data_IF_598904869141
#
_entry.id   IF_598904869141
#
_cell.length_a   1.000
_cell.length_b   1.000
_cell.length_c   1.000
_cell.angle_alpha   90.00
_cell.angle_beta   90.00
_cell.angle_gamma   90.00
#
_symmetry.space_group_name_H-M   'P 1'
#
loop_
_entity.id
_entity.type
_entity.pdbx_description
1 polymer ?
#
# COMPACT_ATOMS: atom_id res chain seq x y z
N UNK A 1 -24.04 -1.59 -43.05
CA UNK A 1 -25.02 -0.13 -42.09
C UNK A 1 -25.75 -0.88 -41.48
N UNK A 2 -25.67 -1.10 -39.97
CA UNK A 2 -24.87 -0.03 -39.21
C UNK A 2 -24.15 -0.60 -37.92
N UNK A 3 -22.38 0.37 -37.84
CA UNK A 3 -21.54 -0.01 -36.80
C UNK A 3 -21.55 0.39 -35.54
N UNK A 4 -22.54 -0.11 -34.86
CA UNK A 4 -23.01 0.86 -33.41
C UNK A 4 -22.68 -0.11 -32.31
N UNK A 5 -22.28 -1.14 -32.08
CA UNK A 5 -21.75 -1.32 -30.48
C UNK A 5 -20.45 -0.68 -30.29
N UNK A 6 -20.70 0.95 -30.13
CA UNK A 6 -19.61 1.74 -29.14
C UNK A 6 -20.15 0.99 -27.94
N UNK A 7 -18.62 0.14 -27.76
CA UNK A 7 -18.87 -0.32 -26.27
C UNK A 7 -18.74 0.66 -25.39
N UNK A 8 -19.03 0.88 -24.72
CA UNK A 8 -19.08 2.04 -23.47
C UNK A 8 -17.92 1.77 -23.41
N UNK A 9 -17.42 3.14 -23.39
CA UNK A 9 -15.82 3.70 -22.27
C UNK A 9 -15.86 3.04 -21.58
N UNK A 10 -14.68 2.53 -20.64
CA UNK A 10 -14.47 1.59 -19.68
C UNK A 10 -14.28 2.84 -18.25
N UNK A 11 -14.34 4.22 -19.02
CA UNK A 11 -14.96 5.14 -17.90
C UNK A 11 -15.94 5.68 -17.48
N UNK A 12 -17.14 5.18 -18.04
CA UNK A 12 -18.27 4.97 -17.64
C UNK A 12 -18.87 4.63 -16.63
N UNK A 13 -19.13 5.38 -15.63
CA UNK A 13 -20.01 4.71 -14.21
C UNK A 13 -18.34 5.12 -13.25
N UNK A 14 -17.56 5.20 -13.59
CA UNK A 14 -16.51 5.39 -12.36
C UNK A 14 -16.54 6.53 -11.61
N UNK A 15 -17.06 7.30 -11.54
CA UNK A 15 -17.26 8.34 -11.18
C UNK A 15 -17.28 7.84 -9.53
N UNK A 16 -18.13 7.08 -9.05
CA UNK A 16 -18.28 6.84 -7.56
C UNK A 16 -16.93 6.09 -7.23
N UNK A 17 -16.04 5.62 -8.08
CA UNK A 17 -14.80 4.61 -7.76
C UNK A 17 -13.76 5.61 -7.64
N UNK A 18 -13.94 6.69 -8.27
CA UNK A 18 -13.14 7.52 -8.41
C UNK A 18 -12.76 8.62 -6.99
N UNK A 19 -14.35 8.63 -6.59
CA UNK A 19 -14.57 9.49 -5.53
C UNK A 19 -14.49 8.74 -4.22
N UNK A 20 -14.66 7.76 -4.11
CA UNK A 20 -14.13 7.36 -3.31
C UNK A 20 -12.42 6.93 -2.86
N UNK A 21 -11.52 6.41 -4.08
CA UNK A 21 -10.14 6.43 -4.21
C UNK A 21 -9.84 7.65 -3.84
N UNK A 22 -10.59 9.07 -4.19
CA UNK A 22 -9.77 10.23 -3.83
C UNK A 22 -9.74 9.98 -1.89
N UNK A 23 -10.81 10.23 -1.82
CA UNK A 23 -10.79 10.38 -0.14
C UNK A 23 -10.05 9.49 0.69
N UNK A 24 -9.74 8.04 0.57
CA UNK A 24 -9.07 7.25 0.78
C UNK A 24 -7.85 7.46 0.52
N UNK A 25 -7.58 8.26 -0.32
CA UNK A 25 -6.11 9.06 -0.82
C UNK A 25 -6.04 9.77 0.28
N UNK A 26 -6.78 10.96 0.16
CA UNK A 26 -6.29 12.07 1.19
C UNK A 26 -6.46 11.33 2.89
N UNK A 27 -7.08 10.29 3.41
CA UNK A 27 -7.01 9.78 4.47
C UNK A 27 -5.35 8.95 4.50
N UNK A 28 -5.27 7.94 3.73
CA UNK A 28 -3.98 7.67 3.61
C UNK A 28 -3.16 8.83 3.35
N UNK A 29 -2.78 9.29 2.67
CA UNK A 29 -1.55 10.59 2.75
C UNK A 29 -1.05 11.40 3.46
N UNK A 30 -2.72 11.61 4.63
CA UNK A 30 -2.48 12.49 6.13
C UNK A 30 -1.72 11.68 6.70
N UNK A 31 -2.47 10.47 7.18
CA UNK A 31 -1.92 9.81 8.13
C UNK A 31 -0.34 9.09 7.79
N UNK A 32 0.00 9.27 6.26
CA UNK A 32 1.73 9.00 6.14
C UNK A 32 2.40 10.37 6.61
N UNK A 33 1.91 11.69 6.11
CA UNK A 33 2.67 12.93 6.57
C UNK A 33 2.58 12.88 8.19
N UNK A 34 1.11 12.47 9.04
CA UNK A 34 1.32 12.47 10.46
C UNK A 34 2.56 11.60 10.90
N UNK A 35 2.67 10.70 10.43
CA UNK A 35 4.41 9.67 10.61
C UNK A 35 4.78 10.23 10.82
N UNK A 36 5.37 10.89 9.76
CA UNK A 36 6.78 11.78 9.77
C UNK A 36 6.75 13.11 10.33
N UNK A 37 5.85 13.40 10.95
CA UNK A 37 5.22 14.40 11.70
C UNK A 37 6.00 13.27 13.21
N UNK A 38 5.10 12.61 13.65
CA UNK A 38 5.22 11.77 14.95
C UNK A 38 6.53 11.31 14.94
N UNK A 39 6.96 10.61 14.15
CA UNK A 39 8.62 10.07 14.29
C UNK A 39 9.34 10.95 12.90
N UNK A 40 10.14 11.73 13.52
CA UNK A 40 10.63 12.66 12.30
C UNK A 40 12.12 11.83 12.01
N UNK A 41 12.60 11.81 10.62
CA UNK A 41 13.69 10.69 10.98
C UNK A 41 14.97 12.05 10.09
N UNK A 42 16.04 12.27 10.95
CA UNK A 42 17.07 13.55 10.27
C UNK A 42 17.18 12.93 8.69
N UNK A 43 17.65 14.11 8.50
CA UNK A 43 18.26 14.12 7.03
C UNK A 43 19.58 13.13 7.07
N UNK A 44 19.78 12.38 6.26
CA UNK A 44 21.08 11.43 6.01
C UNK A 44 21.72 10.72 6.91
N UNK A 45 20.09 10.37 7.88
CA UNK A 45 20.27 8.75 8.18
C UNK A 45 19.57 8.14 7.88
N UNK A 46 19.49 6.91 8.43
CA UNK A 46 17.93 5.56 7.77
C UNK A 46 17.19 5.82 8.16
N UNK A 47 15.90 5.92 6.86
CA UNK A 47 14.85 6.64 6.79
C UNK A 47 13.54 5.39 7.48
N UNK A 48 13.73 5.33 8.73
CA UNK A 48 12.73 4.35 9.48
C UNK A 48 11.54 4.93 9.52
N UNK A 49 10.95 6.14 9.16
CA UNK A 49 9.59 5.96 8.95
C UNK A 49 8.64 5.44 7.96
N UNK A 50 9.20 5.97 7.05
CA UNK A 50 8.77 5.73 5.15
C UNK A 50 9.14 4.23 5.14
N UNK A 51 10.40 3.62 6.02
CA UNK A 51 10.54 2.13 6.02
C UNK A 51 9.22 1.06 6.41
N UNK A 52 8.59 1.63 7.72
CA UNK A 52 7.50 1.15 8.82
C UNK A 52 6.61 1.47 7.87
N UNK A 53 6.05 2.40 7.31
CA UNK A 53 4.65 2.88 6.71
C UNK A 53 4.39 2.09 5.58
N UNK A 54 5.52 1.94 4.76
CA UNK A 54 5.56 1.25 3.36
C UNK A 54 5.77 -0.54 3.78
N UNK A 55 6.31 -0.48 4.83
CA UNK A 55 6.11 -2.74 5.40
C UNK A 55 4.56 -2.42 5.92
N UNK A 56 4.27 -1.94 6.53
CA UNK A 56 2.62 -1.79 7.66
C UNK A 56 1.96 -1.83 6.37
N UNK A 57 2.05 -1.13 5.36
CA UNK A 57 0.97 -0.35 4.11
C UNK A 57 0.78 -1.65 3.61
N UNK A 58 2.13 -2.66 3.27
CA UNK A 58 1.92 -3.69 2.28
C UNK A 58 1.72 -5.26 3.00
N UNK A 59 1.99 -5.07 4.24
CA UNK A 59 1.33 -6.32 5.15
C UNK A 59 -0.30 -6.33 5.01
N UNK A 60 -0.90 -4.99 5.39
CA UNK A 60 -2.23 -4.70 5.79
C UNK A 60 -2.63 -4.91 3.87
N UNK A 61 -2.00 -4.90 3.00
CA UNK A 61 -2.57 -5.14 1.40
C UNK A 61 -2.69 -6.43 1.29
N UNK A 62 -1.96 -7.07 1.88
CA UNK A 62 -1.60 -8.71 2.11
C UNK A 62 -2.90 -9.08 2.23
N UNK A 63 -3.31 -8.26 3.73
CA UNK A 63 -4.42 -9.29 4.82
C UNK A 63 -5.64 -8.54 3.76
N UNK A 64 -5.31 -7.72 2.98
CA UNK A 64 -6.86 -7.02 3.03
C UNK A 64 -7.11 -7.89 1.34
N UNK A 65 -5.85 -8.34 -0.03
CA UNK A 65 -6.36 -9.51 -0.92
C UNK A 65 -6.93 -10.36 0.19
N UNK A 66 -6.82 -11.11 0.69
CA UNK A 66 -6.92 -12.54 1.44
C UNK A 66 -8.80 -12.15 1.90
N UNK A 67 -8.81 -10.99 2.93
CA UNK A 67 -10.21 -10.77 3.34
C UNK A 67 -11.14 -10.52 1.67
N UNK A 68 -11.02 -9.82 0.86
CA UNK A 68 -11.50 -9.44 -0.04
C UNK A 68 -11.88 -10.58 -1.00
N UNK A 69 -11.10 -11.46 -1.21
CA UNK A 69 -11.03 -11.98 -2.47
C UNK A 69 -11.81 -13.61 -1.64
N UNK A 70 -11.46 -13.97 -0.65
CA UNK A 70 -11.64 -15.53 0.31
C UNK A 70 -12.83 -15.11 1.46
N UNK A 71 -12.87 -13.89 1.76
CA UNK A 71 -14.00 -14.34 3.07
C UNK A 71 -15.63 -13.18 2.51
N UNK A 72 -15.36 -12.76 1.94
CA UNK A 72 -16.66 -11.69 1.51
C UNK A 72 -16.50 -11.09 -0.01
N UNK A 73 -17.58 -11.29 -0.42
CA UNK A 73 -17.90 -10.94 -1.78
C UNK A 73 -18.04 -9.25 -1.24
N UNK A 74 -17.12 -8.05 -1.04
CA UNK A 74 -17.27 -6.72 -0.79
C UNK A 74 -17.90 -6.23 -2.04
N UNK A 75 -18.56 -4.79 -1.36
CA UNK A 75 -19.06 -4.17 -2.34
C UNK A 75 -17.94 -3.57 -3.28
N UNK A 76 -17.62 -3.58 -4.72
CA UNK A 76 -17.17 -3.06 -5.94
C UNK A 76 -16.39 -1.73 -5.20
N UNK A 77 -16.81 -1.17 -4.11
CA UNK A 77 -16.27 0.50 -3.71
C UNK A 77 -15.19 0.18 -2.77
N UNK A 78 -15.23 -1.11 -2.32
CA UNK A 78 -14.54 -0.99 -1.23
C UNK A 78 -13.13 -1.47 -1.27
N UNK A 79 -12.69 -2.41 -2.20
CA UNK A 79 -11.28 -2.81 -2.57
C UNK A 79 -10.88 -1.30 -3.28
N UNK A 80 -11.10 -0.37 -4.21
CA UNK A 80 -10.48 0.69 -4.56
C UNK A 80 -10.43 1.97 -3.13
N UNK A 81 -11.74 1.88 -2.32
CA UNK A 81 -11.04 2.83 -1.45
C UNK A 81 -10.18 2.59 -0.74
N UNK A 82 -9.90 1.09 -0.08
CA UNK A 82 -8.93 0.58 1.17
C UNK A 82 -7.60 0.30 0.34
N UNK A 83 -7.52 -0.50 -0.89
CA UNK A 83 -6.46 -0.67 -1.86
C UNK A 83 -5.75 0.50 -2.12
N UNK A 84 -6.69 1.16 -3.08
CA UNK A 84 -5.74 2.25 -4.18
C UNK A 84 -6.41 3.64 -3.40
N UNK A 85 -7.41 3.69 -2.63
CA UNK A 85 -7.12 5.04 -1.70
C UNK A 85 -6.30 4.82 -0.79
N UNK A 86 -6.95 4.67 0.49
CA UNK A 86 -5.79 4.39 1.68
C UNK A 86 -4.61 3.88 1.97
N UNK A 87 -4.44 2.31 1.41
CA UNK A 87 -3.16 2.04 1.09
C UNK A 87 -1.91 2.38 0.08
N UNK A 88 -2.79 3.22 -0.80
CA UNK A 88 -1.90 3.57 -2.35
C UNK A 88 -1.45 4.67 -1.55
N UNK A 89 -2.36 5.51 -0.81
CA UNK A 89 -2.21 7.16 -0.81
C UNK A 89 -1.21 7.23 1.07
N UNK A 90 -0.98 5.84 1.58
CA UNK A 90 -0.50 5.88 3.13
C UNK A 90 1.02 5.62 2.47
N UNK A 91 1.27 4.53 1.34
CA UNK A 91 2.54 4.02 1.01
C UNK A 91 3.40 5.04 0.21
N UNK A 92 3.98 5.13 -0.03
CA UNK A 92 5.37 5.86 -1.19
C UNK A 92 6.65 5.80 -1.64
N UNK A 93 6.39 5.25 -3.14
CA UNK A 93 7.93 5.11 -3.70
C UNK A 93 8.72 6.39 -3.85
N UNK A 94 7.97 7.11 -4.25
CA UNK A 94 8.48 8.48 -4.78
C UNK A 94 9.60 8.90 -3.83
N UNK A 95 8.49 8.98 -2.22
CA UNK A 95 9.43 9.37 -0.65
C UNK A 95 10.67 8.70 -0.50
N UNK A 96 10.82 7.14 -0.74
CA UNK A 96 11.50 6.22 -0.50
C UNK A 96 12.89 6.53 -1.44
N UNK A 97 12.41 6.54 -2.75
CA UNK A 97 13.58 7.34 -3.95
C UNK A 97 14.44 8.39 -3.55
N UNK A 98 13.64 9.67 -2.74
CA UNK A 98 14.16 10.52 -2.71
C UNK A 98 15.44 10.30 -1.36
N UNK A 99 14.83 9.59 -0.17
CA UNK A 99 15.69 9.50 0.88
C UNK A 99 17.01 8.02 0.81
N UNK A 100 16.60 7.52 -0.48
CA UNK A 100 17.95 6.84 -0.93
C UNK A 100 19.13 7.95 -2.02
N UNK A 101 18.78 8.77 -2.67
CA UNK A 101 19.31 9.86 -3.44
C UNK A 101 20.07 10.55 -2.11
N UNK A 102 19.13 10.88 -0.75
CA UNK A 102 19.56 11.92 0.08
C UNK A 102 21.20 11.04 0.83
N UNK A 103 20.90 9.70 0.99
CA UNK A 103 21.84 9.06 1.75
C UNK A 103 22.91 8.76 0.63
N UNK A 104 22.70 8.91 -0.54
CA UNK A 104 24.11 9.05 -1.78
C UNK A 104 24.93 10.42 -1.38
N UNK A 105 23.88 11.29 -1.57
CA UNK A 105 24.81 13.09 -1.34
C UNK A 105 25.30 12.92 0.09
N UNK A 106 24.65 12.44 0.99
CA UNK A 106 25.73 12.76 2.23
C UNK A 106 26.90 11.71 2.54
N UNK A 107 27.21 10.86 1.27
CA UNK A 107 28.29 10.18 1.52
C UNK A 107 28.33 8.81 2.11
N UNK A 108 26.88 8.13 2.01
CA UNK A 108 26.42 6.88 2.78
C UNK A 108 26.11 5.87 1.76
N UNK A 109 26.96 5.65 0.93
CA UNK A 109 25.92 4.42 -0.28
C UNK A 109 25.94 3.30 0.28
N UNK A 110 26.79 2.72 1.26
CA UNK A 110 26.38 1.58 1.81
C UNK A 110 25.10 1.36 2.91
N UNK A 111 24.38 2.67 3.28
CA UNK A 111 23.16 2.57 4.06
C UNK A 111 22.07 3.10 2.64
N UNK A 112 22.55 3.45 1.73
CA UNK A 112 21.45 3.57 0.92
C UNK A 112 21.28 2.16 -0.10
N UNK A 113 22.38 1.79 0.26
CA UNK A 113 22.13 0.10 -0.56
C UNK A 113 21.25 -0.53 0.26
N UNK A 114 21.95 -1.01 1.79
CA UNK A 114 21.04 -1.54 2.47
C UNK A 114 19.44 -1.56 2.74
N UNK A 115 19.47 0.32 2.78
CA UNK A 115 17.87 1.16 3.13
C UNK A 115 17.02 0.60 1.58
N UNK A 116 17.30 0.06 0.12
CA UNK A 116 16.97 0.42 -0.85
C UNK A 116 16.64 -1.56 -0.92
N UNK A 117 17.84 -2.44 -0.83
CA UNK A 117 17.50 -4.08 -0.56
C UNK A 117 16.62 -4.36 0.76
N UNK A 118 16.85 -3.51 1.38
CA UNK A 118 16.15 -3.74 2.77
C UNK A 118 14.60 -3.66 2.82
N UNK A 119 14.26 -3.05 2.38
CA UNK A 119 13.06 -2.33 2.15
C UNK A 119 11.97 -2.92 1.19
N UNK A 120 12.52 -3.35 0.15
CA UNK A 120 12.02 -4.47 -1.23
C UNK A 120 11.73 -5.84 -0.34
N UNK A 121 12.78 -6.51 0.27
CA UNK A 121 12.80 -7.40 0.87
C UNK A 121 11.74 -7.61 1.81
N UNK A 122 11.62 -6.59 2.88
CA UNK A 122 10.50 -6.33 3.49
C UNK A 122 9.10 -6.68 3.29
N UNK A 123 9.40 -5.45 2.56
CA UNK A 123 7.67 -5.42 1.53
C UNK A 123 7.24 -6.83 1.08
N UNK A 124 8.10 -7.35 0.52
CA UNK A 124 7.79 -8.84 -0.17
C UNK A 124 7.84 -9.51 1.13
N UNK A 125 8.74 -9.68 2.01
CA UNK A 125 7.98 -10.63 3.29
C UNK A 125 6.82 -9.97 4.12
N UNK A 126 6.39 -8.60 3.94
CA UNK A 126 5.40 -8.74 4.77
C UNK A 126 3.93 -8.91 4.29
N UNK A 127 4.33 -8.88 2.50
CA UNK A 127 2.87 -9.25 2.13
C UNK A 127 2.57 -10.65 2.08
N UNK A 128 3.95 -11.20 1.78
CA UNK A 128 3.56 -12.77 2.14
C UNK A 128 3.41 -13.79 3.39
N UNK A 129 3.66 -12.99 4.45
CA UNK A 129 3.58 -13.31 5.72
C UNK A 129 2.24 -12.85 6.05
N UNK A 130 1.39 -11.88 5.87
CA UNK A 130 0.21 -11.23 5.75
C UNK A 130 -0.81 -12.55 5.29
N UNK A 131 -0.35 -12.21 4.20
CA UNK A 131 -1.46 -13.54 2.90
C UNK A 131 -1.63 -14.73 3.86
N UNK A 132 -0.25 -15.17 3.96
CA UNK A 132 0.07 -16.97 4.37
C UNK A 132 -1.00 -16.90 6.32
N UNK A 133 -0.19 -15.81 7.07
CA UNK A 133 -1.08 -15.47 8.63
C UNK A 133 -2.25 -15.51 8.07
N UNK A 134 -3.27 -14.71 7.36
CA UNK A 134 -4.72 -14.60 7.24
C UNK A 134 -5.44 -15.75 6.96
N UNK A 135 -4.88 -16.54 5.56
CA UNK A 135 -5.33 -17.54 5.72
C UNK A 135 -5.36 -18.47 6.23
N UNK A 136 -4.26 -18.71 7.30
CA UNK A 136 -4.21 -19.82 8.25
C UNK A 136 -4.82 -19.51 9.60
N UNK A 137 -5.36 -18.49 9.75
CA UNK A 137 -6.41 -17.88 10.77
C UNK A 137 -7.71 -17.73 10.28
N UNK A 138 -7.86 -17.86 8.92
CA UNK A 138 -9.36 -18.43 8.57
C UNK A 138 -9.49 -19.80 8.57
N UNK A 139 -8.73 -20.65 8.56
CA UNK A 139 -8.87 -22.03 8.16
C UNK A 139 -8.83 -22.82 9.65
N UNK A 140 -8.38 -21.94 10.74
CA UNK A 140 -8.37 -22.63 11.98
C UNK A 140 -9.61 -21.91 12.70
N UNK A 141 -10.62 -20.67 12.49
CA UNK A 141 -11.38 -20.54 12.75
C UNK A 141 -12.47 -21.42 12.18
N UNK A 142 -12.56 -21.34 10.37
CA UNK A 142 -13.46 -22.73 10.03
C UNK A 142 -13.60 -24.37 10.98
N UNK A 143 -12.27 -24.73 11.60
CA UNK A 143 -12.22 -25.75 12.03
C UNK A 143 -12.77 -25.76 13.43
N UNK A 144 -13.37 -24.79 14.09
CA UNK A 144 -13.61 -24.20 15.48
C UNK A 144 -15.31 -23.64 15.59
N UNK A 145 -15.62 -23.50 14.33
CA UNK A 145 -16.79 -23.20 14.61
C UNK A 145 -17.97 -24.27 13.87
#
# INVERSE_FOLDING_TARGET
MDERRRGAAPWQGQWPVIGVVAVGGAIGATARYGAALLWPTAGGTFPWTTLTVNAVGCALMGVLMVVITEVRSAHRLVRPFLGTGILGGFTTFSTYAVDIQRLVEARRPAVAMAYLAGTLLLALAAVWAAVAGTRALLELRRRTA
#
